data_IF_930701440513
#
_entry.id   IF_930701440513
#
_cell.length_a   1.000
_cell.length_b   1.000
_cell.length_c   1.000
_cell.angle_alpha   90.00
_cell.angle_beta   90.00
_cell.angle_gamma   90.00
#
_symmetry.space_group_name_H-M   'P 1'
#
loop_
_entity.id
_entity.type
_entity.pdbx_description
1 polymer ?
#
# COMPACT_ATOMS: atom_id res chain seq x y z
N UNK A 1 -8.31 -11.09 7.98
CA UNK A 1 -7.54 -10.38 8.93
C UNK A 1 -6.20 -9.99 8.74
N UNK A 2 -6.53 -8.28 9.05
CA UNK A 2 -5.15 -7.70 8.78
C UNK A 2 -4.11 -7.84 9.72
N UNK A 3 -2.98 -9.01 9.21
CA UNK A 3 -1.85 -8.72 10.65
C UNK A 3 -1.07 -7.82 10.17
N UNK A 4 -0.47 -6.77 10.93
CA UNK A 4 0.28 -5.69 10.22
C UNK A 4 1.66 -6.59 9.95
N UNK A 5 2.44 -6.41 8.99
CA UNK A 5 3.60 -7.24 8.83
C UNK A 5 5.09 -6.58 9.57
N UNK A 6 4.73 -5.90 11.25
CA UNK A 6 5.55 -6.14 11.71
C UNK A 6 5.80 -7.21 12.59
N UNK A 7 4.82 -8.19 12.71
CA UNK A 7 4.62 -8.82 13.96
C UNK A 7 5.57 -10.71 13.13
N UNK A 8 5.62 -10.37 12.16
CA UNK A 8 6.43 -11.37 11.01
C UNK A 8 7.82 -11.42 11.23
N UNK A 9 8.33 -12.54 12.39
CA UNK A 9 9.11 -13.01 12.33
C UNK A 9 10.14 -13.41 11.32
N UNK A 10 10.67 -13.26 10.33
CA UNK A 10 11.41 -13.39 9.08
C UNK A 10 11.92 -14.72 9.04
N UNK A 11 12.14 -15.08 10.33
CA UNK A 11 12.80 -16.48 10.61
C UNK A 11 12.25 -17.19 11.59
N UNK A 12 11.05 -17.33 11.38
CA UNK A 12 9.93 -18.21 12.32
C UNK A 12 9.38 -19.14 11.07
N UNK A 13 9.38 -20.47 11.24
CA UNK A 13 9.13 -21.27 10.18
C UNK A 13 7.64 -21.67 9.97
N UNK A 14 6.46 -20.92 10.95
CA UNK A 14 5.52 -20.40 11.39
C UNK A 14 4.84 -19.87 10.04
N UNK A 15 5.70 -19.16 9.36
CA UNK A 15 5.36 -18.41 8.59
C UNK A 15 5.87 -18.89 7.17
N UNK A 16 6.67 -19.91 6.26
CA UNK A 16 7.13 -19.79 5.58
C UNK A 16 6.00 -20.88 4.67
N UNK A 17 6.08 -20.22 3.71
CA UNK A 17 5.09 -20.96 2.58
C UNK A 17 5.58 -22.45 2.74
N UNK A 18 5.48 -24.01 2.35
CA UNK A 18 5.99 -25.08 2.22
C UNK A 18 6.50 -25.38 1.32
N UNK A 19 7.84 -25.86 0.88
CA UNK A 19 8.68 -26.50 -0.14
C UNK A 19 8.00 -26.57 -1.20
N UNK A 20 6.84 -27.68 -1.12
CA UNK A 20 6.00 -27.97 -1.96
C UNK A 20 5.14 -27.02 -2.99
N UNK A 21 4.88 -26.12 -1.86
CA UNK A 21 3.80 -24.94 -2.33
C UNK A 21 4.59 -23.72 -3.30
N UNK A 22 6.04 -23.64 -2.89
CA UNK A 22 6.69 -22.45 -3.80
C UNK A 22 6.73 -22.23 -5.52
N UNK A 23 6.16 -21.49 -5.86
CA UNK A 23 5.74 -21.42 -7.57
C UNK A 23 7.41 -20.60 -7.92
N UNK A 24 7.76 -21.54 -8.69
CA UNK A 24 9.37 -21.28 -9.60
C UNK A 24 8.78 -20.32 -10.53
N UNK A 25 7.87 -20.36 -11.29
CA UNK A 25 7.59 -20.09 -12.51
C UNK A 25 7.45 -20.75 -13.62
N UNK A 26 6.83 -21.42 -14.98
CA UNK A 26 6.90 -22.69 -16.04
C UNK A 26 8.09 -23.07 -16.33
N UNK A 27 9.17 -22.21 -16.35
CA UNK A 27 9.92 -22.46 -17.01
C UNK A 27 11.21 -23.64 -16.02
N UNK A 28 10.96 -23.75 -14.95
CA UNK A 28 11.28 -23.78 -13.46
C UNK A 28 10.50 -25.33 -13.58
N UNK A 29 8.97 -24.92 -13.41
CA UNK A 29 8.13 -26.11 -13.44
C UNK A 29 8.22 -27.30 -14.26
N UNK A 30 8.53 -27.06 -15.08
CA UNK A 30 8.65 -28.38 -16.65
C UNK A 30 9.44 -28.74 -16.19
N UNK A 31 10.72 -28.72 -16.31
CA UNK A 31 11.60 -29.62 -15.61
C UNK A 31 11.50 -31.07 -14.41
N UNK A 32 11.12 -29.97 -13.27
CA UNK A 32 10.27 -30.31 -12.23
C UNK A 32 9.52 -31.39 -12.55
N UNK A 33 8.31 -30.68 -12.91
CA UNK A 33 7.21 -32.16 -13.46
C UNK A 33 7.19 -33.37 -14.77
N UNK A 34 8.38 -32.95 -15.44
CA UNK A 34 8.94 -34.44 -16.28
C UNK A 34 10.18 -34.95 -15.16
N UNK A 35 10.29 -35.27 -14.01
CA UNK A 35 10.88 -36.45 -13.64
C UNK A 35 12.45 -35.95 -14.12
N UNK A 36 13.15 -34.73 -14.62
CA UNK A 36 13.98 -34.96 -14.74
C UNK A 36 15.48 -34.67 -13.59
N UNK A 37 14.55 -34.24 -12.48
CA UNK A 37 15.81 -33.43 -11.67
C UNK A 37 15.81 -34.90 -10.30
N UNK A 38 16.86 -34.73 -9.69
CA UNK A 38 16.82 -35.77 -8.51
C UNK A 38 16.21 -35.48 -7.42
N UNK A 39 15.44 -36.12 -6.64
CA UNK A 39 14.32 -35.37 -5.54
C UNK A 39 15.51 -35.19 -4.27
N UNK A 40 16.72 -34.95 -4.12
CA UNK A 40 17.91 -34.56 -2.97
C UNK A 40 17.99 -33.21 -3.83
N UNK A 41 18.36 -33.26 -4.92
CA UNK A 41 18.93 -31.99 -5.40
C UNK A 41 17.60 -31.25 -5.57
N UNK A 42 16.43 -31.24 -5.62
CA UNK A 42 14.97 -30.72 -5.68
C UNK A 42 14.77 -30.25 -4.36
N UNK A 43 14.81 -30.40 -3.74
CA UNK A 43 14.71 -30.80 -1.93
C UNK A 43 15.77 -29.17 -1.66
N UNK A 44 17.28 -29.60 -2.15
CA UNK A 44 18.29 -28.24 -1.89
C UNK A 44 17.78 -27.51 -2.46
N UNK A 45 17.58 -27.53 -3.88
CA UNK A 45 17.25 -25.85 -4.53
C UNK A 45 16.40 -25.36 -4.09
N UNK A 46 14.76 -26.23 -3.32
CA UNK A 46 14.06 -25.36 -2.78
C UNK A 46 14.30 -24.56 -1.89
N UNK A 47 14.70 -25.65 -0.93
CA UNK A 47 15.68 -25.37 0.75
C UNK A 47 16.21 -23.56 0.05
N UNK A 48 17.36 -23.62 -0.67
CA UNK A 48 17.98 -22.18 -0.92
C UNK A 48 17.08 -21.27 -1.69
N UNK A 49 16.03 -21.34 -2.24
CA UNK A 49 15.09 -20.64 -2.78
C UNK A 49 14.14 -19.87 -1.35
N UNK A 50 13.79 -20.80 -0.84
CA UNK A 50 13.42 -20.27 0.73
C UNK A 50 14.09 -18.93 1.48
N UNK A 51 15.64 -19.89 1.61
CA UNK A 51 16.54 -19.17 1.97
C UNK A 51 16.85 -17.05 1.34
N UNK A 52 16.22 -17.62 -0.01
CA UNK A 52 16.81 -15.97 -0.28
C UNK A 52 15.84 -15.40 -0.06
N UNK A 53 14.38 -15.95 -0.13
CA UNK A 53 13.10 -15.00 0.06
C UNK A 53 13.18 -14.66 1.40
N UNK A 54 13.72 -15.17 2.75
CA UNK A 54 13.43 -15.26 4.12
C UNK A 54 14.45 -13.80 3.93
N UNK A 55 15.91 -14.21 3.01
CA UNK A 55 16.65 -12.98 3.47
C UNK A 55 16.37 -11.83 2.70
N UNK A 56 15.61 -11.64 1.18
CA UNK A 56 15.21 -10.36 0.90
C UNK A 56 14.25 -10.05 1.58
N UNK A 57 12.89 -10.79 2.07
CA UNK A 57 12.32 -9.93 3.70
C UNK A 57 12.40 -9.58 4.67
N UNK A 58 14.16 -9.50 4.55
CA UNK A 58 15.04 -9.36 5.62
C UNK A 58 15.61 -7.81 5.58
N UNK A 59 15.99 -7.99 4.36
CA UNK A 59 16.63 -6.85 3.21
C UNK A 59 15.65 -5.80 3.23
N UNK A 60 14.03 -5.99 2.84
CA UNK A 60 13.40 -4.78 2.92
C UNK A 60 13.08 -4.36 4.03
N UNK A 61 13.18 -5.54 4.85
CA UNK A 61 12.58 -4.98 6.71
C UNK A 61 13.75 -4.40 7.37
N UNK A 62 14.92 -3.98 6.30
CA UNK A 62 16.23 -3.16 6.65
C UNK A 62 16.24 -2.19 6.49
N UNK A 63 15.59 -1.93 5.08
CA UNK A 63 16.15 -0.89 4.18
C UNK A 63 14.75 0.06 4.45
N UNK A 64 13.10 -0.48 4.80
CA UNK A 64 12.02 -0.02 4.63
C UNK A 64 11.69 0.37 6.56
N UNK A 65 11.36 1.94 6.58
CA UNK A 65 11.07 2.24 7.45
C UNK A 65 9.24 1.88 8.04
N UNK A 66 9.31 0.84 8.03
CA UNK A 66 7.62 0.59 8.40
C UNK A 66 7.05 1.30 9.76
N UNK A 67 7.63 1.93 10.44
CA UNK A 67 7.58 3.02 11.95
C UNK A 67 7.65 4.54 11.25
N UNK A 68 7.93 4.81 9.80
CA UNK A 68 8.01 6.17 8.85
C UNK A 68 6.45 6.77 9.35
N UNK A 69 6.68 7.82 10.14
CA UNK A 69 5.60 8.67 10.89
C UNK A 69 4.62 9.14 9.41
N UNK A 70 5.08 9.74 8.22
CA UNK A 70 4.71 9.74 7.00
C UNK A 70 4.11 9.19 6.22
N UNK A 71 4.18 7.66 6.21
CA UNK A 71 3.97 6.74 5.67
C UNK A 71 2.45 6.52 6.56
N UNK A 72 2.68 6.33 7.49
CA UNK A 72 1.15 6.12 8.48
C UNK A 72 0.09 7.27 8.40
N UNK A 73 1.24 8.58 8.00
CA UNK A 73 -0.03 9.59 7.61
C UNK A 73 -0.32 9.65 5.92
N UNK A 74 0.18 9.13 5.55
CA UNK A 74 -0.20 9.05 4.01
C UNK A 74 -1.01 7.74 3.41
N UNK A 75 -1.50 6.48 4.95
CA UNK A 75 -2.01 5.79 4.71
C UNK A 75 -3.73 6.39 5.02
N UNK A 76 -3.70 7.25 5.72
CA UNK A 76 -5.17 7.85 5.77
C UNK A 76 -5.64 8.28 4.51
N UNK A 77 -4.99 8.41 3.48
CA UNK A 77 -5.44 8.84 2.11
C UNK A 77 -6.03 7.52 1.47
N UNK A 78 -6.13 6.37 1.29
CA UNK A 78 -6.23 5.44 1.18
C UNK A 78 -8.13 5.25 1.18
N UNK A 79 -8.43 4.94 0.42
CA UNK A 79 -10.21 5.25 -0.07
C UNK A 79 -11.09 4.86 0.80
N UNK A 80 -10.43 4.03 1.56
CA UNK A 80 -11.00 3.06 2.67
C UNK A 80 -11.00 3.98 3.95
N UNK A 81 -9.88 4.20 4.43
CA UNK A 81 -9.63 5.47 5.34
C UNK A 81 -10.00 6.54 5.67
N UNK A 82 -10.09 7.20 4.51
CA UNK A 82 -10.77 8.74 4.02
C UNK A 82 -12.09 8.39 4.24
N UNK A 83 -12.81 7.61 4.17
CA UNK A 83 -14.64 7.43 3.83
C UNK A 83 -14.61 6.68 5.36
N UNK A 84 -13.96 6.44 5.93
CA UNK A 84 -14.12 5.62 7.28
C UNK A 84 -14.83 6.39 8.62
N UNK A 85 -14.30 7.71 8.43
CA UNK A 85 -14.79 8.83 9.26
C UNK A 85 -14.16 8.69 10.52
N UNK A 86 -13.28 7.57 10.53
CA UNK A 86 -12.48 7.48 11.92
C UNK A 86 -10.89 8.54 12.05
N UNK A 87 -10.70 9.17 10.80
CA UNK A 87 -9.69 10.08 11.19
C UNK A 87 -10.33 11.48 10.97
N UNK A 88 -10.67 12.09 12.27
CA UNK A 88 -11.25 13.37 12.76
C UNK A 88 -10.45 14.26 12.54
N UNK A 89 -9.38 14.26 12.02
CA UNK A 89 -8.31 15.47 11.79
C UNK A 89 -6.89 14.62 11.03
N UNK A 90 -6.88 15.90 9.85
CA UNK A 90 -5.32 15.34 9.87
C UNK A 90 -4.50 16.62 9.42
N UNK A 91 -5.31 17.70 10.63
CA UNK A 91 -3.79 19.00 10.35
C UNK A 91 -2.33 18.88 10.96
N UNK A 92 -2.51 17.99 12.21
CA UNK A 92 -1.11 17.62 12.98
C UNK A 92 -0.44 16.97 11.82
N UNK A 93 -1.00 16.24 10.93
CA UNK A 93 0.08 15.05 9.89
C UNK A 93 0.54 16.01 9.11
N UNK A 94 -0.30 17.14 8.09
CA UNK A 94 -0.61 17.76 7.44
C UNK A 94 0.56 19.04 7.94
N UNK A 95 0.73 19.31 8.75
CA UNK A 95 1.64 20.61 9.24
C UNK A 95 3.11 20.32 9.52
N UNK A 96 3.09 18.57 9.97
CA UNK A 96 4.40 18.39 10.84
C UNK A 96 4.92 17.73 9.43
N UNK A 97 4.37 17.29 8.44
CA UNK A 97 5.35 16.00 7.41
C UNK A 97 5.00 17.28 5.71
N UNK A 98 4.54 18.01 5.95
CA UNK A 98 3.88 18.89 3.76
C UNK A 98 3.16 19.91 4.92
N UNK A 99 4.34 21.35 5.55
CA UNK A 99 3.76 22.15 5.57
C UNK A 99 3.61 23.22 4.27
N UNK A 100 4.55 23.01 3.33
CA UNK A 100 4.25 23.86 2.17
C UNK A 100 3.41 22.97 1.49
N UNK A 101 3.07 22.35 1.36
CA UNK A 101 1.72 21.70 0.34
C UNK A 101 0.15 22.07 1.03
N UNK A 102 0.24 22.72 2.13
CA UNK A 102 -1.09 23.55 3.17
C UNK A 102 -0.96 25.05 2.89
N UNK A 103 -2.30 24.94 1.70
CA UNK A 103 -2.57 26.62 1.64
C UNK A 103 -3.53 27.08 2.72
N UNK A 104 -4.62 26.35 3.20
CA UNK A 104 -5.48 26.47 4.13
C UNK A 104 -5.72 25.49 4.83
N UNK A 105 -4.94 25.35 6.12
CA UNK A 105 -5.12 24.63 7.16
C UNK A 105 -6.77 24.31 7.56
N UNK A 106 -7.54 25.28 8.02
CA UNK A 106 -8.96 25.22 8.36
C UNK A 106 -9.56 24.72 7.11
N UNK A 107 -9.58 24.97 6.23
CA UNK A 107 -10.59 24.89 4.93
C UNK A 107 -9.67 22.81 4.81
N UNK A 108 -8.76 22.99 4.41
CA UNK A 108 -8.61 21.19 4.56
C UNK A 108 -8.89 20.95 5.08
N UNK A 109 -8.50 20.77 6.89
CA UNK A 109 -9.26 20.07 8.05
C UNK A 109 -11.13 20.25 7.44
N UNK A 110 -12.20 20.98 6.88
CA UNK A 110 -12.93 21.00 7.00
C UNK A 110 -13.62 19.96 5.66
N UNK A 111 -12.86 20.24 4.72
CA UNK A 111 -13.24 18.95 3.69
C UNK A 111 -12.73 17.80 3.58
N UNK A 112 -11.53 17.75 4.86
CA UNK A 112 -11.29 16.05 5.08
C UNK A 112 -12.40 15.78 5.75
N UNK A 113 -13.37 16.45 6.40
CA UNK A 113 -14.45 15.83 7.51
C UNK A 113 -16.14 15.86 6.61
N UNK A 114 -15.88 16.60 5.25
CA UNK A 114 -17.16 16.42 4.89
C UNK A 114 -16.81 15.21 3.78
N UNK A 115 -15.70 14.51 2.85
CA UNK A 115 -15.43 13.61 2.31
C UNK A 115 -15.91 12.31 2.94
N UNK A 116 -16.24 11.86 4.39
CA UNK A 116 -16.25 11.38 5.26
C UNK A 116 -17.85 10.87 4.94
N UNK A 117 -18.44 12.35 5.00
CA UNK A 117 -20.03 12.14 4.67
C UNK A 117 -20.27 12.31 3.12
N UNK A 118 -19.26 12.37 2.26
CA UNK A 118 -19.67 12.18 1.30
C UNK A 118 -20.30 10.79 0.32
N UNK A 119 -21.38 10.29 0.72
CA UNK A 119 -22.21 9.24 -0.16
C UNK A 119 -21.70 8.97 -1.35
N UNK A 120 -21.85 9.94 -2.36
CA UNK A 120 -21.54 9.57 -4.04
C UNK A 120 -19.70 8.89 -4.06
N UNK A 121 -18.62 9.46 -3.00
CA UNK A 121 -17.53 8.78 -2.99
C UNK A 121 -17.85 7.31 -2.20
N UNK A 122 -18.83 7.08 -1.29
CA UNK A 122 -18.48 6.03 -0.66
C UNK A 122 -18.96 4.74 -1.62
N UNK A 123 -20.10 5.01 -3.04
CA UNK A 123 -20.11 4.51 -3.82
C UNK A 123 -18.67 3.69 -4.81
N UNK A 124 -17.60 4.55 -4.50
CA UNK A 124 -17.05 3.95 -5.13
C UNK A 124 -15.21 3.70 -4.53
N UNK A 125 -15.55 3.24 -2.91
CA UNK A 125 -14.57 2.76 -1.90
C UNK A 125 -13.70 1.73 -2.27
N UNK A 126 -14.37 1.06 -3.13
CA UNK A 126 -13.78 -0.23 -4.01
C UNK A 126 -12.71 0.24 -5.06
N UNK A 127 -12.30 1.20 -5.14
CA UNK A 127 -11.47 1.63 -6.79
C UNK A 127 -10.34 1.51 -6.11
N UNK A 128 -9.60 1.70 -6.70
CA UNK A 128 -7.98 2.29 -6.93
C UNK A 128 -7.55 3.56 -6.32
N UNK A 129 -6.60 3.58 -5.47
CA UNK A 129 -6.64 5.02 -4.92
C UNK A 129 -6.20 5.88 -5.66
N UNK A 130 -5.71 6.16 -7.01
CA UNK A 130 -5.88 6.46 -8.22
C UNK A 130 -7.16 7.04 -8.72
N UNK A 131 -7.65 6.19 -9.21
CA UNK A 131 -9.27 6.53 -9.81
C UNK A 131 -10.06 7.06 -8.73
N UNK A 132 -10.03 6.92 -7.53
CA UNK A 132 -10.75 7.15 -6.43
C UNK A 132 -10.63 8.78 -6.38
N UNK A 133 -9.40 9.28 -6.34
CA UNK A 133 -9.06 10.63 -6.05
C UNK A 133 -8.99 11.64 -7.20
N UNK A 134 -9.15 10.58 -8.23
CA UNK A 134 -9.37 11.07 -10.03
C UNK A 134 -10.99 11.91 -9.62
N UNK A 135 -12.10 11.05 -8.97
CA UNK A 135 -12.99 11.25 -9.50
C UNK A 135 -13.65 12.13 -8.52
N UNK A 136 -12.98 12.41 -6.95
CA UNK A 136 -13.12 13.32 -5.77
C UNK A 136 -12.39 14.77 -6.84
N UNK A 137 -11.14 14.58 -7.63
CA UNK A 137 -11.01 15.72 -7.95
C UNK A 137 -11.78 16.89 -8.56
N UNK A 138 -12.89 15.95 -9.85
CA UNK A 138 -13.92 16.10 -10.90
C UNK A 138 -14.90 16.46 -10.20
N UNK A 139 -14.94 16.18 -8.63
CA UNK A 139 -16.99 16.56 -8.15
C UNK A 139 -17.36 17.55 -7.80
N UNK A 140 -18.17 18.05 -8.39
CA UNK A 140 -18.57 19.35 -8.53
C UNK A 140 -20.00 19.93 -7.42
N UNK A 141 -20.17 20.30 -6.89
CA UNK A 141 -21.49 21.01 -5.53
C UNK A 141 -22.46 21.36 -6.87
N UNK A 142 -23.74 21.88 -6.59
CA UNK A 142 -24.63 21.98 -7.30
C UNK A 142 -24.73 23.43 -8.07
N UNK A 143 -23.73 24.34 -7.73
CA UNK A 143 -23.24 25.45 -7.90
C UNK A 143 -22.04 25.42 -9.30
N UNK A 144 -21.78 24.22 -9.74
CA UNK A 144 -20.27 23.59 -10.63
C UNK A 144 -19.10 24.20 -9.71
N UNK A 145 -19.12 24.33 -8.95
CA UNK A 145 -17.84 24.58 -8.22
C UNK A 145 -17.05 23.41 -7.66
N UNK A 146 -15.71 23.29 -7.65
CA UNK A 146 -15.12 21.62 -7.22
C UNK A 146 -15.34 21.79 -5.42
N UNK A 147 -15.75 20.45 -4.62
CA UNK A 147 -15.98 20.34 -4.19
C UNK A 147 -15.41 20.43 -2.53
N UNK A 148 -14.01 20.02 -2.94
CA UNK A 148 -13.00 20.03 -2.63
C UNK A 148 -11.61 20.48 -2.94
N UNK A 149 -11.49 21.37 -3.56
CA UNK A 149 -10.14 22.25 -3.87
C UNK A 149 -8.65 22.44 -2.69
N UNK A 150 -8.90 22.57 -1.90
CA UNK A 150 -7.66 22.53 -1.04
C UNK A 150 -7.47 21.36 -0.70
N UNK A 151 -7.90 20.01 -0.69
CA UNK A 151 -8.14 19.01 -0.40
C UNK A 151 -7.26 18.29 -1.55
N UNK A 152 -8.02 18.62 -2.66
CA UNK A 152 -7.74 18.16 -3.96
C UNK A 152 -5.97 18.23 -4.15
N UNK A 153 -5.29 19.95 -3.55
CA UNK A 153 -4.57 20.27 -4.21
C UNK A 153 -3.46 19.25 -3.15
N UNK A 154 -3.71 19.46 -1.96
CA UNK A 154 -3.00 18.44 -0.97
C UNK A 154 -2.54 17.49 -1.40
N UNK A 155 -3.83 16.69 -2.24
CA UNK A 155 -3.60 15.02 -2.11
C UNK A 155 -2.59 14.91 -3.65
N UNK A 156 -3.28 15.80 -4.36
CA UNK A 156 -2.46 15.89 -5.76
C UNK A 156 -0.97 15.72 -5.55
N UNK A 157 -0.36 16.67 -4.07
CA UNK A 157 0.48 16.79 -3.68
C UNK A 157 1.14 15.78 -3.50
N UNK A 158 0.85 15.12 -2.53
CA UNK A 158 0.89 13.63 -1.79
C UNK A 158 1.63 12.81 -3.19
N UNK A 159 0.56 13.16 -4.22
CA UNK A 159 0.59 11.77 -4.82
C UNK A 159 1.43 11.73 -6.34
N UNK A 160 1.46 13.31 -6.02
CA UNK A 160 3.30 13.72 -7.19
C UNK A 160 4.61 13.39 -6.37
N UNK A 161 4.24 13.44 -5.10
CA UNK A 161 5.72 12.94 -4.39
C UNK A 161 6.13 11.81 -5.01
N UNK A 162 7.67 11.31 -5.52
CA UNK A 162 7.95 10.03 -6.11
C UNK A 162 8.11 8.95 -5.34
N UNK A 163 6.86 8.47 -4.72
CA UNK A 163 6.92 7.23 -3.62
C UNK A 163 7.93 6.18 -4.67
N UNK A 164 8.94 6.47 -4.75
CA UNK A 164 10.17 5.83 -5.27
C UNK A 164 10.16 3.79 -4.70
N UNK A 165 9.23 3.74 -3.98
CA UNK A 165 8.99 2.63 -3.31
C UNK A 165 7.99 1.44 -3.88
N UNK A 166 6.59 2.29 -3.84
CA UNK A 166 5.28 1.73 -4.28
C UNK A 166 5.43 0.88 -5.61
N UNK A 167 6.18 1.17 -6.79
CA UNK A 167 6.03 0.26 -7.74
C UNK A 167 6.73 -0.93 -7.57
N UNK A 168 7.53 -0.71 -7.32
CA UNK A 168 8.44 -2.35 -6.87
C UNK A 168 7.43 -3.06 -6.11
N UNK A 169 6.86 -2.59 -4.92
CA UNK A 169 6.01 -2.73 -3.67
C UNK A 169 5.25 -4.24 -4.46
N UNK A 170 4.52 -3.37 -5.07
CA UNK A 170 3.27 -3.91 -5.71
C UNK A 170 3.46 -5.29 -6.89
N UNK A 171 4.87 -5.59 -7.21
CA UNK A 171 5.29 -6.27 -8.03
C UNK A 171 5.87 -7.65 -6.76
N UNK A 172 6.48 -6.95 -6.15
CA UNK A 172 6.93 -7.96 -4.64
C UNK A 172 6.27 -8.71 -3.87
N UNK A 173 4.94 -7.97 -3.69
CA UNK A 173 3.70 -8.48 -2.92
C UNK A 173 2.58 -9.43 -3.96
N UNK A 174 2.20 -9.38 -5.10
CA UNK A 174 1.57 -10.25 -5.96
C UNK A 174 2.31 -11.58 -6.28
N UNK A 175 3.31 -11.64 -6.27
CA UNK A 175 4.05 -12.79 -6.50
C UNK A 175 4.26 -13.66 -5.09
N UNK A 176 3.54 -13.15 -3.95
CA UNK A 176 3.80 -13.82 -2.69
C UNK A 176 2.47 -14.30 -2.15
N UNK A 177 1.71 -13.87 -2.76
CA UNK A 177 -0.02 -14.47 -2.31
C UNK A 177 -0.29 -15.23 -3.27
#
# INVERSE_FOLDING_TARGET
MDRPCRKLTTSDPKYFIKLEDIYFGAKVELPILNGNVEVMELKNFRLRALEFYVELCQQIKKRFNFENPVLQFISNFNPKNALSGEVNSIVAGSMTHFPNLVTDIEKLNSEWRLIASCDELKVKSEKILEEFWSYAFDLKNNLGVVMFPSLNNFVKGILCLPHSSASAEKFSLSLIF
#
